data_IF_209342545107
#
_entry.id   IF_209342545107
#
_cell.length_a   1.000
_cell.length_b   1.000
_cell.length_c   1.000
_cell.angle_alpha   90.00
_cell.angle_beta   90.00
_cell.angle_gamma   90.00
#
_symmetry.space_group_name_H-M   'P 1'
#
loop_
_entity.id
_entity.type
_entity.pdbx_description
1 polymer ?
#
# COMPACT_ATOMS: atom_id res chain seq x y z
N UNK A 1 -7.74 21.30 -5.62
CA UNK A 1 -7.47 20.70 -5.88
C UNK A 1 -7.81 19.43 -5.77
N UNK A 2 -8.25 18.80 -7.47
CA UNK A 2 -9.64 17.74 -7.82
C UNK A 2 -8.42 16.38 -7.15
N UNK A 3 -9.14 15.09 -6.70
CA UNK A 3 -8.75 14.35 -5.89
C UNK A 3 -8.91 13.45 -7.60
N UNK A 4 -7.55 12.71 -7.13
CA UNK A 4 -7.66 11.76 -8.81
C UNK A 4 -9.12 10.67 -8.70
N UNK A 5 -9.34 11.11 -9.71
CA UNK A 5 -11.36 10.95 -9.62
C UNK A 5 -11.56 9.51 -9.76
N UNK A 6 -12.26 9.07 -9.51
CA UNK A 6 -12.40 7.10 -9.39
C UNK A 6 -13.29 7.25 -10.64
N UNK A 7 -13.23 7.82 -11.58
CA UNK A 7 -13.62 7.90 -13.24
C UNK A 7 -12.07 7.90 -14.01
N UNK A 8 -11.27 7.39 -13.10
CA UNK A 8 -9.77 7.16 -14.13
C UNK A 8 -9.67 6.21 -15.04
N UNK A 9 -10.36 5.30 -14.60
CA UNK A 9 -10.21 3.47 -14.82
C UNK A 9 -11.46 3.25 -16.13
N UNK A 10 -12.19 4.77 -16.61
CA UNK A 10 -13.71 4.57 -17.80
C UNK A 10 -12.92 5.15 -18.91
N UNK A 11 -11.99 5.74 -18.88
CA UNK A 11 -11.09 6.51 -19.65
C UNK A 11 -10.12 5.92 -20.11
N UNK A 12 -9.25 6.70 -21.62
CA UNK A 12 -8.20 6.02 -22.45
C UNK A 12 -7.05 5.37 -21.84
N UNK A 13 -6.94 6.32 -20.31
CA UNK A 13 -5.64 5.64 -19.59
C UNK A 13 -5.35 4.68 -19.01
N UNK A 14 -7.09 4.35 -18.33
CA UNK A 14 -7.08 3.17 -17.73
C UNK A 14 -7.39 1.82 -18.21
N UNK A 15 -7.57 2.65 -19.79
CA UNK A 15 -7.25 1.26 -20.48
C UNK A 15 -6.14 0.67 -21.18
N UNK A 16 -5.37 2.00 -21.26
CA UNK A 16 -4.18 1.51 -21.60
C UNK A 16 -2.89 1.27 -20.51
N UNK A 17 -3.17 0.96 -19.00
CA UNK A 17 -3.08 0.95 -17.95
C UNK A 17 -3.17 -0.53 -18.41
N UNK A 18 -4.60 -0.81 -18.01
CA UNK A 18 -4.82 -2.52 -18.08
C UNK A 18 -4.01 -3.32 -19.26
N UNK A 19 -3.95 -2.78 -20.92
CA UNK A 19 -2.95 -3.48 -21.75
C UNK A 19 -1.57 -3.35 -21.16
N UNK A 20 -1.06 -2.45 -20.81
CA UNK A 20 0.41 -2.49 -20.03
C UNK A 20 0.67 -3.34 -18.91
N UNK A 21 -0.42 -4.40 -18.57
CA UNK A 21 0.15 -5.13 -17.26
C UNK A 21 -0.98 -6.27 -17.79
N UNK A 22 -0.88 -7.09 -18.79
CA UNK A 22 -1.43 -7.94 -18.90
C UNK A 22 -1.86 -9.31 -17.43
N UNK A 23 -2.76 -9.76 -17.46
CA UNK A 23 -3.41 -10.08 -16.03
C UNK A 23 -3.90 -9.51 -15.07
N UNK A 24 -4.00 -7.82 -15.49
CA UNK A 24 -4.93 -7.37 -14.63
C UNK A 24 -6.29 -7.21 -15.04
N UNK A 25 -7.33 -7.57 -14.46
CA UNK A 25 -8.77 -7.45 -14.16
C UNK A 25 -9.21 -6.20 -14.61
N UNK A 26 -10.78 -6.71 -14.65
CA UNK A 26 -11.52 -5.57 -15.24
C UNK A 26 -12.05 -4.72 -13.94
N UNK A 27 -10.67 -3.57 -13.78
CA UNK A 27 -10.56 -2.89 -12.81
C UNK A 27 -11.15 -1.35 -13.21
N UNK A 28 -12.27 -1.18 -12.61
CA UNK A 28 -12.89 -0.03 -13.08
C UNK A 28 -12.65 1.31 -12.04
N UNK A 29 -11.95 1.03 -11.26
CA UNK A 29 -11.95 2.17 -10.14
C UNK A 29 -10.48 2.20 -9.31
N UNK A 30 -10.07 2.88 -8.74
CA UNK A 30 -9.60 2.86 -7.24
C UNK A 30 -9.79 3.98 -6.36
N UNK A 31 -9.88 3.51 -5.12
CA UNK A 31 -9.95 4.23 -3.81
C UNK A 31 -8.95 5.11 -3.04
N UNK A 32 -7.80 4.75 -3.59
CA UNK A 32 -6.76 5.12 -3.05
C UNK A 32 -6.50 6.62 -3.75
N UNK A 33 -5.36 7.57 -2.51
CA UNK A 33 -5.29 9.28 -3.40
C UNK A 33 -4.05 9.09 -4.07
N UNK A 34 -2.97 7.84 -4.59
CA UNK A 34 -1.74 7.88 -5.81
C UNK A 34 -2.26 6.55 -5.74
N UNK A 35 -3.21 6.00 -6.34
CA UNK A 35 -2.98 4.42 -6.89
C UNK A 35 -2.38 3.69 -6.22
N UNK A 36 -2.17 3.69 -4.83
CA UNK A 36 -1.06 2.46 -4.10
C UNK A 36 -1.94 1.50 -4.47
N UNK A 37 -3.63 1.34 -4.28
CA UNK A 37 -3.97 -0.20 -4.12
C UNK A 37 -3.76 -0.74 -5.64
N UNK A 38 -3.50 0.50 -6.53
CA UNK A 38 -3.20 -0.47 -8.23
C UNK A 38 -2.17 -0.45 -8.50
N UNK A 39 -1.27 0.26 -7.85
CA UNK A 39 0.31 -0.72 -8.10
C UNK A 39 0.06 -1.74 -6.74
N UNK A 40 -0.22 -1.76 -6.14
CA UNK A 40 -0.08 -3.73 -5.48
C UNK A 40 -0.80 -4.26 -6.24
N UNK A 41 -1.57 -4.10 -7.11
CA UNK A 41 -2.32 -5.14 -8.28
C UNK A 41 -1.50 -5.51 -8.94
N UNK A 42 -1.03 -4.69 -9.75
CA UNK A 42 -0.09 -4.16 -10.63
C UNK A 42 1.31 -5.28 -10.00
N UNK A 43 1.93 -4.82 -9.03
CA UNK A 43 2.76 -5.46 -8.55
C UNK A 43 2.69 -7.17 -7.96
N UNK A 44 1.54 -7.68 -7.78
CA UNK A 44 1.27 -8.82 -7.35
C UNK A 44 0.46 -9.61 -8.18
N UNK A 45 0.90 -9.25 -10.08
CA UNK A 45 -0.05 -9.72 -11.02
C UNK A 45 -1.44 -10.01 -10.86
N UNK A 46 -2.07 -9.13 -10.45
CA UNK A 46 -3.70 -8.90 -10.02
C UNK A 46 -3.96 -10.20 -9.29
N UNK A 47 -2.68 -10.79 -8.25
CA UNK A 47 -3.60 -11.82 -7.27
C UNK A 47 -5.31 -11.41 -6.77
N UNK A 48 -5.76 -12.60 -6.93
CA UNK A 48 -6.91 -13.03 -5.59
C UNK A 48 -6.78 -13.78 -4.72
N UNK A 49 -7.28 -13.29 -3.82
CA UNK A 49 -7.07 -13.64 -2.30
C UNK A 49 -5.72 -13.57 -1.26
N UNK A 50 -5.04 -12.49 -1.26
CA UNK A 50 -3.46 -11.68 -1.47
C UNK A 50 -4.34 -11.52 0.76
N UNK A 51 -3.26 -11.15 0.60
CA UNK A 51 -3.14 -10.54 2.59
C UNK A 51 -2.02 -9.12 2.62
N UNK A 52 -3.06 -8.25 3.44
CA UNK A 52 -2.63 -6.64 3.55
C UNK A 52 -2.35 -6.93 5.42
N UNK A 53 -1.40 -5.89 5.50
CA UNK A 53 -1.50 -4.97 6.91
C UNK A 53 -1.59 -3.69 6.64
N UNK A 54 -2.64 -2.92 7.47
CA UNK A 54 -2.82 -1.22 7.11
C UNK A 54 -2.45 -0.97 8.24
N UNK A 55 -1.31 0.42 8.25
CA UNK A 55 -1.08 1.11 9.72
C UNK A 55 -1.76 2.64 9.05
N UNK A 56 -2.95 2.91 9.76
CA UNK A 56 -3.40 4.21 9.34
C UNK A 56 -4.31 4.05 8.43
N UNK A 57 -5.38 3.19 8.92
CA UNK A 57 -6.38 3.06 7.79
C UNK A 57 -7.57 4.08 7.77
N UNK A 58 -7.63 5.18 8.22
CA UNK A 58 -8.66 6.03 8.17
C UNK A 58 -10.23 5.29 7.96
N UNK A 59 -10.81 6.61 6.91
CA UNK A 59 -12.32 6.22 6.43
C UNK A 59 -12.15 4.58 5.36
N UNK A 60 -13.17 4.27 5.67
CA UNK A 60 -13.49 2.61 4.98
C UNK A 60 -13.31 2.76 3.53
N UNK A 61 -13.52 3.66 2.83
CA UNK A 61 -13.73 3.78 1.32
C UNK A 61 -13.36 4.90 1.08
N UNK A 62 -13.01 6.01 1.18
CA UNK A 62 -12.27 7.59 0.82
C UNK A 62 -10.83 7.21 1.34
N UNK A 63 -9.51 7.38 0.10
CA UNK A 63 -8.25 7.30 0.42
C UNK A 63 -8.09 6.18 0.57
N UNK A 64 -8.62 5.36 0.59
CA UNK A 64 -8.37 3.69 1.14
C UNK A 64 -7.75 2.79 0.29
N UNK A 65 -5.94 2.55 0.83
CA UNK A 65 -5.08 1.61 0.01
C UNK A 65 -6.03 0.71 -0.20
N UNK A 66 -6.44 -0.11 0.98
CA UNK A 66 -7.02 -1.41 0.77
C UNK A 66 -8.26 -2.08 0.68
N UNK A 67 -9.28 -0.91 -0.09
CA UNK A 67 -10.71 -1.15 -0.53
C UNK A 67 -11.26 -1.81 -1.78
N UNK A 68 -10.11 -1.57 -2.84
CA UNK A 68 -10.69 -2.50 -3.83
C UNK A 68 -9.56 -4.05 -3.61
N UNK A 69 -8.59 -3.95 -2.82
CA UNK A 69 -7.89 -5.16 -2.27
C UNK A 69 -9.03 -6.17 -1.78
N UNK A 70 -9.81 -6.01 -0.71
CA UNK A 70 -10.70 -6.91 -0.28
C UNK A 70 -11.51 -7.20 -1.42
N UNK A 71 -12.32 -6.17 -2.48
CA UNK A 71 -13.07 -6.50 -3.49
C UNK A 71 -12.82 -7.62 -4.57
N UNK A 72 -11.10 -7.71 -4.44
CA UNK A 72 -10.26 -8.84 -4.65
C UNK A 72 -10.24 -10.04 -3.82
N UNK A 73 -11.03 -10.11 -2.81
CA UNK A 73 -10.59 -11.22 -1.64
C UNK A 73 -10.37 -11.14 -1.12
N UNK A 74 -8.88 -10.44 -1.09
CA UNK A 74 -7.89 -10.32 0.04
C UNK A 74 -8.29 -9.65 1.63
N UNK A 75 -7.75 -10.51 2.20
CA UNK A 75 -8.11 -10.12 3.94
C UNK A 75 -6.78 -9.59 4.58
N UNK A 76 -7.08 -9.05 5.25
CA UNK A 76 -6.21 -8.33 6.09
C UNK A 76 -6.74 -7.99 7.72
N UNK A 77 -5.96 -6.82 8.36
CA UNK A 77 -5.74 -6.36 9.53
C UNK A 77 -5.39 -4.40 9.17
N UNK A 78 -6.02 -4.05 9.74
CA UNK A 78 -6.14 -2.76 9.80
C UNK A 78 -6.23 -1.99 11.20
N UNK A 79 -5.30 -0.48 11.22
CA UNK A 79 -4.61 -0.08 12.70
C UNK A 79 -5.22 1.15 12.33
N UNK A 80 -5.61 2.00 13.25
CA UNK A 80 -5.61 3.66 13.23
C UNK A 80 -6.18 3.97 15.28
N UNK A 81 -5.36 5.20 15.17
CA UNK A 81 -5.72 5.79 16.62
C UNK A 81 -7.11 6.34 16.64
N UNK A 82 -8.01 6.62 15.43
CA UNK A 82 -9.60 7.07 15.24
C UNK A 82 -10.43 5.61 15.47
N UNK A 83 -10.59 5.55 16.80
CA UNK A 83 -11.95 4.86 17.72
C UNK A 83 -13.25 5.08 16.65
N UNK A 84 -13.61 6.08 16.19
CA UNK A 84 -14.98 6.45 15.53
C UNK A 84 -14.38 5.97 13.94
N UNK A 85 -13.41 6.17 13.35
CA UNK A 85 -12.89 5.52 12.21
C UNK A 85 -12.94 4.15 11.88
N UNK A 86 -12.25 3.84 12.82
CA UNK A 86 -12.07 1.85 12.92
C UNK A 86 -13.56 1.58 13.34
N UNK A 87 -14.79 1.78 14.24
CA UNK A 87 -15.60 1.59 14.03
C UNK A 87 -16.44 1.69 12.65
N UNK A 88 -16.28 3.07 12.42
CA UNK A 88 -17.06 2.51 10.70
C UNK A 88 -16.22 1.82 9.91
N UNK A 89 -15.21 1.60 9.87
CA UNK A 89 -14.39 0.98 8.81
C UNK A 89 -14.52 -0.66 8.86
N UNK A 90 -15.41 -1.24 10.27
CA UNK A 90 -15.61 -2.52 10.41
C UNK A 90 -16.89 -2.48 10.34
N UNK A 91 -17.51 -1.72 10.77
CA UNK A 91 -19.36 -1.92 9.96
C UNK A 91 -19.16 -1.71 8.41
N UNK A 92 -18.56 -0.96 7.71
CA UNK A 92 -18.64 -1.24 6.28
C UNK A 92 -18.03 -2.49 5.79
N UNK A 93 -16.76 -2.76 6.04
CA UNK A 93 -15.87 -3.63 5.56
C UNK A 93 -15.56 -4.56 6.24
N UNK A 94 -15.59 -4.52 7.84
CA UNK A 94 -15.58 -5.98 8.55
C UNK A 94 -16.50 -7.32 7.94
N UNK A 95 -15.38 -8.03 6.90
CA UNK A 95 -16.04 -8.69 5.96
C UNK A 95 -15.60 -10.50 6.40
N UNK A 96 -15.95 -11.50 6.50
CA UNK A 96 -15.32 -12.74 6.47
C UNK A 96 -15.06 -13.37 4.92
N UNK A 97 -14.05 -13.63 5.18
CA UNK A 97 -13.72 -14.59 3.39
C UNK A 97 -13.12 -15.46 3.61
N UNK A 98 -14.13 -16.98 3.51
CA UNK A 98 -13.59 -17.87 3.49
C UNK A 98 -12.84 -18.89 2.31
N UNK A 99 -12.56 -17.79 1.42
CA UNK A 99 -12.49 -17.96 0.18
C UNK A 99 -10.39 -17.87 0.59
N UNK A 100 -10.18 -16.60 0.91
CA UNK A 100 -9.20 -16.28 1.20
C UNK A 100 -8.17 -17.62 1.66
N UNK A 101 -6.67 -17.44 1.52
CA UNK A 101 -5.41 -18.86 2.01
C UNK A 101 -5.78 -18.33 3.10
N UNK A 102 -5.81 -17.64 4.07
CA UNK A 102 -5.61 -17.81 5.35
C UNK A 102 -7.00 -17.31 6.51
N UNK A 103 -7.85 -17.81 5.23
CA UNK A 103 -9.54 -17.59 5.94
C UNK A 103 -10.02 -16.93 6.89
N UNK A 104 -9.85 -15.40 7.07
CA UNK A 104 -9.84 -14.36 8.42
C UNK A 104 -10.73 -13.86 7.29
N UNK A 105 -11.05 -13.10 8.72
CA UNK A 105 -11.69 -11.38 8.45
C UNK A 105 -10.98 -10.55 8.70
N UNK A 106 -11.68 -9.67 7.52
CA UNK A 106 -11.01 -8.32 7.56
C UNK A 106 -11.22 -7.71 8.91
N UNK A 107 -10.24 -7.46 9.75
CA UNK A 107 -10.75 -6.24 10.62
C UNK A 107 -9.88 -5.00 11.06
N UNK A 108 -10.62 -3.65 11.68
CA UNK A 108 -9.79 -2.76 11.82
C UNK A 108 -9.67 -2.42 13.45
N UNK A 109 -8.30 -2.39 13.96
CA UNK A 109 -8.69 -2.03 15.53
C UNK A 109 -8.03 -0.59 16.03
N UNK A 110 -8.83 0.01 16.95
CA UNK A 110 -8.42 0.94 17.60
C UNK A 110 -7.23 0.80 18.56
N UNK A 111 -5.70 1.11 17.68
CA UNK A 111 -4.60 1.12 18.61
C UNK A 111 -3.85 2.55 17.82
N UNK A 112 -2.27 2.40 19.19
CA UNK A 112 -1.53 3.47 18.45
C UNK A 112 -0.61 2.36 17.82
N UNK A 113 -0.55 2.50 16.92
CA UNK A 113 0.57 1.80 16.27
C UNK A 113 2.21 1.65 16.11
N UNK A 114 2.35 3.13 16.95
CA UNK A 114 3.78 3.09 17.94
C UNK A 114 4.00 2.11 18.99
N UNK A 115 2.95 1.64 19.72
CA UNK A 115 2.67 1.21 20.98
C UNK A 115 2.87 -0.25 21.14
N UNK A 116 1.80 -1.03 19.88
CA UNK A 116 1.19 -2.03 19.80
C UNK A 116 2.45 -3.18 19.57
N UNK A 117 2.19 -4.70 19.80
CA UNK A 117 2.53 -6.09 19.63
C UNK A 117 1.98 -6.28 18.32
N UNK A 118 2.35 -5.89 16.95
CA UNK A 118 1.73 -6.08 16.07
C UNK A 118 1.98 -7.82 15.85
N UNK A 119 2.83 -8.43 16.32
CA UNK A 119 2.90 -9.60 16.27
C UNK A 119 1.94 -10.43 16.84
N UNK A 120 1.05 -10.47 17.61
CA UNK A 120 0.01 -10.86 18.68
C UNK A 120 -1.13 -10.68 17.49
N UNK A 121 -1.35 -9.30 16.47
CA UNK A 121 -2.56 -9.72 15.97
C UNK A 121 -2.24 -10.04 14.33
N UNK A 122 -1.02 -10.55 13.86
CA UNK A 122 -0.62 -10.75 13.00
C UNK A 122 -1.09 -12.53 13.04
N UNK A 123 -0.71 -13.09 14.10
CA UNK A 123 -0.76 -14.64 14.30
C UNK A 123 -2.29 -14.44 14.84
N UNK A 124 -3.09 -14.10 15.43
CA UNK A 124 -4.47 -14.10 15.29
C UNK A 124 -4.99 -14.10 14.40
N UNK A 125 -4.87 -13.49 13.42
CA UNK A 125 -5.55 -13.24 12.11
C UNK A 125 -4.65 -14.72 10.94
N UNK A 126 -4.25 -15.41 11.64
CA UNK A 126 -3.39 -16.60 11.04
C UNK A 126 -2.64 -15.58 9.55
N UNK A 127 -2.18 -14.24 9.51
CA UNK A 127 -1.44 -14.00 8.90
C UNK A 127 0.09 -15.08 8.60
N UNK A 128 0.45 -15.11 6.91
CA UNK A 128 1.74 -15.97 7.05
C UNK A 128 3.07 -15.52 6.94
N UNK A 129 3.80 -15.90 6.95
CA UNK A 129 5.37 -15.59 7.15
C UNK A 129 5.60 -14.02 5.62
N UNK A 130 4.85 -14.45 4.20
CA UNK A 130 5.14 -13.90 3.45
C UNK A 130 3.49 -13.26 3.18
N UNK A 131 3.48 -11.59 3.41
CA UNK A 131 2.28 -11.14 3.43
C UNK A 131 2.55 -10.17 2.22
N UNK A 132 1.25 -9.93 1.76
CA UNK A 132 1.14 -9.63 0.02
C UNK A 132 1.27 -7.71 0.31
N UNK A 133 0.80 -7.19 1.02
CA UNK A 133 0.74 -5.55 0.87
C UNK A 133 1.23 -5.04 2.69
N UNK A 134 1.80 -4.24 2.75
CA UNK A 134 2.18 -3.38 4.01
C UNK A 134 1.62 -1.98 3.56
N UNK A 135 0.69 -0.83 4.08
CA UNK A 135 0.56 0.19 4.30
C UNK A 135 1.03 0.44 5.41
N UNK A 136 2.10 2.20 5.35
CA UNK A 136 2.44 2.77 6.35
C UNK A 136 2.13 4.24 6.03
N UNK A 137 1.48 4.62 7.05
CA UNK A 137 1.10 6.22 6.51
C UNK A 137 0.17 6.46 7.88
N UNK A 138 0.88 7.54 8.44
CA UNK A 138 0.24 7.98 10.10
C UNK A 138 0.91 9.21 9.76
N UNK A 139 0.47 10.31 10.44
CA UNK A 139 0.55 11.63 10.21
C UNK A 139 1.00 11.81 11.91
N UNK A 140 2.04 12.41 12.18
CA UNK A 140 3.27 12.68 11.61
C UNK A 140 4.02 11.52 11.30
N UNK A 141 4.69 11.91 10.22
CA UNK A 141 5.66 10.52 9.43
C UNK A 141 6.93 10.37 10.45
N UNK A 142 7.10 10.81 11.67
CA UNK A 142 7.84 10.25 12.99
C UNK A 142 7.24 9.44 13.58
N UNK A 143 5.87 9.22 13.56
CA UNK A 143 4.82 7.94 14.00
C UNK A 143 5.21 6.90 12.79
N UNK A 144 4.94 6.91 11.61
CA UNK A 144 5.10 6.19 10.39
C UNK A 144 6.55 5.35 10.71
N UNK A 145 7.59 6.30 10.86
CA UNK A 145 8.60 5.36 11.41
C UNK A 145 8.75 5.20 12.35
N UNK A 146 8.34 5.33 13.66
CA UNK A 146 8.01 4.49 14.62
C UNK A 146 7.06 3.18 14.71
N UNK A 147 6.04 2.95 13.38
CA UNK A 147 5.83 2.24 13.24
C UNK A 147 5.78 1.23 12.66
N UNK A 148 6.72 1.42 11.58
CA UNK A 148 7.66 0.52 10.49
C UNK A 148 8.68 -0.41 11.24
N UNK A 149 9.41 0.43 12.89
CA UNK A 149 10.00 -0.38 13.90
C UNK A 149 9.20 -1.42 14.22
N UNK A 150 7.73 -1.43 14.63
CA UNK A 150 7.41 -1.73 15.49
C UNK A 150 6.89 -3.55 14.95
N UNK A 151 6.75 -3.28 13.39
CA UNK A 151 6.79 -4.49 12.40
C UNK A 151 7.48 -5.89 12.88
N UNK A 152 7.27 -6.85 12.66
CA UNK A 152 7.78 -8.10 13.19
C UNK A 152 9.21 -8.23 12.44
N UNK A 153 9.38 -8.12 11.82
CA UNK A 153 10.52 -8.33 10.11
C UNK A 153 11.23 -9.67 10.68
N UNK A 154 11.59 -10.10 11.18
CA UNK A 154 12.17 -11.58 11.24
C UNK A 154 11.36 -12.44 11.15
N UNK A 155 10.18 -12.19 11.11
CA UNK A 155 9.27 -13.09 11.04
C UNK A 155 8.55 -12.67 10.32
N UNK A 156 7.87 -11.43 9.42
CA UNK A 156 7.14 -11.23 8.35
C UNK A 156 8.39 -10.87 6.92
N UNK A 157 7.74 -11.22 6.15
CA UNK A 157 8.18 -9.99 4.78
C UNK A 157 6.86 -10.22 3.89
N UNK A 158 6.95 -8.76 3.23
CA UNK A 158 6.07 -8.13 3.15
C UNK A 158 6.33 -8.08 1.03
N UNK A 159 5.48 -8.47 0.34
CA UNK A 159 5.46 -8.20 -1.47
C UNK A 159 5.40 -6.73 -1.68
N UNK A 160 4.99 -5.81 -1.27
CA UNK A 160 4.66 -4.69 -1.44
C UNK A 160 4.70 -3.89 -0.49
N UNK A 161 5.37 -2.85 -0.18
CA UNK A 161 5.24 -1.68 0.63
C UNK A 161 4.93 -0.60 0.25
N UNK A 162 3.90 0.54 0.49
CA UNK A 162 4.05 2.25 0.39
C UNK A 162 3.91 2.57 1.71
N UNK A 163 4.95 3.51 1.44
CA UNK A 163 5.74 3.90 2.79
C UNK A 163 5.66 5.50 2.53
N UNK A 164 4.48 6.32 3.27
CA UNK A 164 4.58 8.49 3.43
C UNK A 164 5.24 8.30 4.32
N UNK A 165 6.09 9.37 3.70
CA UNK A 165 7.14 10.25 4.63
C UNK A 165 7.35 11.64 4.24
N UNK A 166 6.05 11.88 3.53
CA UNK A 166 5.60 13.74 3.55
C UNK A 166 6.76 14.28 3.84
N UNK A 167 7.92 14.19 3.18
CA UNK A 167 9.24 14.89 2.71
C UNK A 167 8.65 16.53 2.69
N UNK A 168 7.86 16.89 1.61
CA UNK A 168 7.57 17.95 1.60
C UNK A 168 7.14 18.84 1.93
N UNK A 169 6.39 18.16 3.39
CA UNK A 169 5.84 19.09 4.18
C UNK A 169 6.69 19.06 5.57
N UNK A 170 7.29 18.02 5.83
CA UNK A 170 8.67 18.50 7.41
C UNK A 170 9.84 17.96 6.21
N UNK A 171 10.31 18.89 5.86
CA UNK A 171 11.42 19.28 5.15
C UNK A 171 12.89 18.60 5.81
N UNK A 172 12.92 19.29 7.50
CA UNK A 172 14.18 19.22 8.53
C UNK A 172 13.97 18.04 8.95
N UNK A 173 13.29 17.23 8.46
CA UNK A 173 12.86 16.07 9.36
C UNK A 173 13.62 14.77 7.91
N UNK A 174 14.51 14.02 8.43
CA UNK A 174 14.93 13.15 7.44
C UNK A 174 14.53 11.80 7.19
N UNK A 175 13.03 11.42 7.52
CA UNK A 175 12.28 10.55 7.70
C UNK A 175 12.35 9.46 6.15
N UNK A 176 12.08 10.36 5.63
CA UNK A 176 12.30 9.67 3.79
C UNK A 176 13.95 8.58 3.67
N UNK A 177 14.89 9.41 3.71
CA UNK A 177 16.52 8.66 4.37
C UNK A 177 16.55 7.91 4.98
N UNK A 178 15.93 8.00 6.25
CA UNK A 178 15.97 6.91 7.30
C UNK A 178 14.85 5.58 6.82
N UNK A 179 14.13 5.57 6.22
CA UNK A 179 12.92 4.48 6.09
C UNK A 179 13.88 3.87 4.68
N UNK A 180 14.26 4.64 3.56
CA UNK A 180 15.23 4.00 2.49
C UNK A 180 16.31 2.79 3.11
N UNK A 181 17.01 3.73 4.48
CA UNK A 181 17.82 2.93 4.42
C UNK A 181 17.43 1.79 5.23
N UNK A 182 16.39 1.38 5.71
CA UNK A 182 16.21 0.94 6.95
C UNK A 182 15.36 -0.50 6.04
N UNK A 183 14.37 0.02 4.77
CA UNK A 183 14.05 -1.13 3.90
C UNK A 183 14.54 -1.89 3.16
N UNK A 184 16.36 -0.82 2.89
CA UNK A 184 17.05 -1.33 1.94
C UNK A 184 18.07 -2.53 2.64
N UNK A 185 18.43 -1.79 4.33
CA UNK A 185 18.73 -3.00 4.78
C UNK A 185 18.03 -3.99 4.97
N UNK A 186 16.84 -4.37 5.12
CA UNK A 186 15.78 -5.74 5.00
C UNK A 186 15.74 -6.13 3.35
N UNK A 187 16.31 -5.59 2.41
CA UNK A 187 16.67 -6.32 1.26
C UNK A 187 15.13 -6.00 0.52
N UNK A 188 14.41 -4.56 0.65
CA UNK A 188 13.85 -4.38 -0.55
C UNK A 188 13.94 -3.85 -1.38
N UNK A 189 13.43 -3.64 -2.14
CA UNK A 189 13.79 -2.46 -3.98
C UNK A 189 12.66 -1.50 -3.74
N UNK A 190 13.37 -0.43 -3.50
CA UNK A 190 12.86 1.28 -4.11
C UNK A 190 12.93 1.46 -5.61
N UNK A 191 11.34 1.25 -5.68
CA UNK A 191 10.81 0.86 -7.03
C UNK A 191 10.67 2.18 -7.85
N UNK A 192 9.43 2.78 -6.96
CA UNK A 192 8.98 3.83 -7.20
C UNK A 192 9.45 5.26 -6.04
N UNK A 193 10.18 6.22 -5.67
CA UNK A 193 10.54 7.03 -5.41
C UNK A 193 9.80 8.10 -5.31
N UNK A 194 9.70 9.17 -4.50
CA UNK A 194 9.21 10.36 -4.59
C UNK A 194 7.32 10.19 -5.28
N UNK A 195 7.05 9.30 -4.87
CA UNK A 195 5.80 9.40 -6.05
C UNK A 195 5.00 11.16 -5.30
N UNK A 196 3.96 11.75 -6.22
CA UNK A 196 3.31 12.99 -6.04
C UNK A 196 1.79 12.77 -6.18
N UNK A 197 0.98 12.76 -5.57
CA UNK A 197 -0.26 12.97 -5.29
C UNK A 197 -0.78 14.16 -6.68
N UNK A 198 -0.07 15.10 -7.09
CA UNK A 198 0.16 16.38 -7.68
C UNK A 198 0.93 16.13 -9.04
N UNK A 199 -0.36 16.76 -9.63
CA UNK A 199 0.43 16.70 -11.59
C UNK A 199 1.49 17.75 -11.56
N UNK A 200 2.13 18.69 -10.50
CA UNK A 200 3.33 19.38 -10.97
C UNK A 200 4.35 18.92 -10.20
N UNK A 201 4.15 17.67 -9.25
CA UNK A 201 5.34 16.62 -9.00
C UNK A 201 5.97 17.29 -7.83
N UNK A 202 5.50 18.47 -7.07
CA UNK A 202 5.83 19.42 -6.59
C UNK A 202 6.06 18.92 -4.53
N UNK A 203 5.54 17.91 -4.59
CA UNK A 203 5.26 17.28 -3.71
C UNK A 203 5.63 15.40 -3.49
N UNK A 204 7.03 15.51 -2.74
CA UNK A 204 7.56 14.21 -2.62
C UNK A 204 6.95 13.16 -1.54
N UNK A 205 5.68 12.85 -1.64
CA UNK A 205 4.62 12.38 -0.62
C UNK A 205 5.14 11.10 0.04
N UNK A 206 5.38 9.98 -1.18
CA UNK A 206 5.74 8.55 -0.42
C UNK A 206 6.74 7.92 -1.60
N UNK A 207 6.93 6.84 -1.09
CA UNK A 207 8.28 5.88 -1.53
C UNK A 207 7.25 4.11 -2.02
N UNK A 208 7.30 3.50 -3.00
CA UNK A 208 7.40 2.20 -3.11
C UNK A 208 8.14 1.76 -3.32
N UNK A 209 8.02 0.44 -2.53
CA UNK A 209 9.61 -1.08 -2.04
C UNK A 209 8.27 -2.16 -2.50
N UNK A 210 9.78 -3.11 -3.12
CA UNK A 210 9.19 -4.27 -3.86
C UNK A 210 9.83 -5.46 -2.80
N UNK A 211 9.32 -6.62 -2.29
CA UNK A 211 10.28 -7.79 -1.83
C UNK A 211 10.97 -8.44 -3.00
N UNK A 212 11.87 -8.58 -3.43
CA UNK A 212 12.50 -9.16 -5.01
C UNK A 212 12.10 -11.07 -5.01
N UNK A 213 12.11 -11.08 -4.01
CA UNK A 213 12.08 -13.03 -3.62
C UNK A 213 10.19 -12.96 -3.63
N UNK A 214 9.81 -12.31 -3.72
CA UNK A 214 8.13 -12.64 -3.69
C UNK A 214 7.29 -11.33 -5.06
N UNK A 215 7.67 -11.51 -5.68
CA UNK A 215 7.04 -10.75 -7.22
C UNK A 215 7.81 -11.72 -8.09
N UNK A 216 6.97 -11.77 -8.99
CA UNK A 216 6.91 -12.42 -10.09
C UNK A 216 8.42 -11.88 -10.64
N UNK A 217 9.27 -12.47 -10.94
CA UNK A 217 10.61 -11.85 -12.04
C UNK A 217 10.63 -10.85 -13.28
N UNK A 218 9.26 -11.17 -13.83
CA UNK A 218 9.18 -11.05 -15.37
C UNK A 218 7.95 -9.27 -14.42
N UNK A 219 7.19 -9.22 -13.50
CA UNK A 219 6.75 -8.72 -13.48
C UNK A 219 7.80 -7.58 -12.43
N UNK A 220 8.67 -8.02 -11.66
CA UNK A 220 9.70 -7.31 -11.19
C UNK A 220 10.65 -6.71 -12.09
N UNK A 221 11.05 -7.00 -13.01
CA UNK A 221 11.96 -6.65 -14.27
C UNK A 221 11.12 -5.21 -14.89
N UNK A 222 9.83 -5.64 -15.11
CA UNK A 222 9.04 -4.40 -15.57
C UNK A 222 9.13 -3.74 -14.50
N UNK A 223 8.66 -3.27 -13.45
CA UNK A 223 8.49 -2.21 -12.11
C UNK A 223 9.71 -1.35 -12.21
N UNK A 224 10.73 -2.49 -12.41
CA UNK A 224 11.98 -1.86 -12.48
C UNK A 224 12.40 -1.00 -13.27
N UNK A 225 12.28 -0.95 -14.39
CA UNK A 225 12.22 -0.07 -15.72
C UNK A 225 11.40 1.03 -15.93
N UNK A 226 10.33 1.04 -14.64
CA UNK A 226 9.80 2.04 -14.85
C UNK A 226 9.95 3.16 -13.73
N UNK A 227 11.23 2.65 -12.95
CA UNK A 227 11.52 3.93 -12.02
C UNK A 227 12.34 4.72 -12.76
N UNK A 228 11.99 5.91 -11.93
CA UNK A 228 12.20 7.54 -12.13
C UNK A 228 11.96 8.40 -10.89
N UNK A 229 12.74 9.63 -10.50
CA UNK A 229 12.21 10.16 -9.20
C UNK A 229 11.19 11.23 -9.83
N UNK A 230 10.33 11.64 -9.07
CA UNK A 230 9.39 12.64 -9.11
C UNK A 230 8.01 12.54 -10.45
N UNK A 231 7.64 11.43 -10.50
CA UNK A 231 6.71 10.75 -11.64
C UNK A 231 5.45 11.23 -10.83
N UNK A 232 4.45 10.89 -11.50
CA UNK A 232 3.04 11.20 -10.93
C UNK A 232 2.95 9.53 -11.02
N UNK A 233 1.86 9.23 -9.51
CA UNK A 233 1.07 7.62 -9.84
C UNK A 233 1.00 7.21 -11.44
N UNK A 234 0.30 7.81 -12.13
CA UNK A 234 0.08 7.54 -13.51
C UNK A 234 1.01 7.57 -14.48
N UNK A 235 1.45 8.28 -14.54
CA UNK A 235 2.73 7.97 -15.58
C UNK A 235 3.98 6.95 -14.89
N UNK A 236 4.26 6.84 -13.69
CA UNK A 236 4.55 5.22 -13.13
C UNK A 236 4.35 4.56 -13.48
N UNK A 237 3.14 4.41 -13.37
CA UNK A 237 2.42 2.79 -13.80
C UNK A 237 2.44 2.87 -15.47
N UNK A 238 2.51 3.73 -16.09
CA UNK A 238 2.13 3.50 -17.68
C UNK A 238 3.30 4.02 -18.21
N UNK A 239 4.65 3.98 -17.60
CA UNK A 239 5.86 4.35 -18.22
C UNK A 239 6.16 5.20 -18.82
N UNK A 240 5.32 6.29 -18.56
CA UNK A 240 5.18 7.91 -19.58
C UNK A 240 6.28 8.36 -19.11
N UNK A 241 7.59 9.43 -19.59
CA UNK A 241 8.10 10.05 -18.92
C UNK A 241 7.72 11.77 -19.62
#
# INVERSE_FOLDING_TARGET
>A
MKPFSYEIFRDVKGKELRNTFPGWFDIEKNYSECLQDIFVLMATNGKKNGSYVEIGCDQPYHRSNTAILQEHEWVGVSFDINKAAVDDWNEKRGKFNIKAPVGGRNRAYACDATTIYLSTFLSQHSLGRDIDYLQLDIDPPDLTYQAMHRIPWDYHRFAVITYEHDSYFYPDKDYRSLSREFLTKKGYVLVAPNISPDEDRTRAFEDWWVHPELIEPDVLEKIKSLSDEHKTPMEYLLGKV
#
